data_IF_835181175493
#
_entry.id   IF_835181175493
#
_cell.length_a   1.000
_cell.length_b   1.000
_cell.length_c   1.000
_cell.angle_alpha   90.00
_cell.angle_beta   90.00
_cell.angle_gamma   90.00
#
_symmetry.space_group_name_H-M   'P 1'
#
loop_
_entity.id
_entity.type
_entity.pdbx_description
1 polymer ?
#
# COMPACT_ATOMS: atom_id res chain seq x y z
N UNK A 1 -8.35 5.61 12.58
CA UNK A 1 -9.10 4.94 11.10
C UNK A 1 -8.94 5.81 10.12
N UNK A 2 -9.00 6.96 10.04
CA UNK A 2 -9.13 7.96 8.86
C UNK A 2 -7.80 8.09 7.88
N UNK A 3 -6.87 8.35 9.11
CA UNK A 3 -5.85 9.24 7.87
C UNK A 3 -4.56 7.67 7.73
N UNK A 4 -5.31 6.33 8.24
CA UNK A 4 -4.29 5.12 7.61
C UNK A 4 -4.77 4.72 6.13
N UNK A 5 -6.62 4.81 6.29
CA UNK A 5 -7.22 4.50 5.12
C UNK A 5 -7.22 4.73 4.11
N UNK A 6 -7.00 6.46 4.31
CA UNK A 6 -6.90 7.33 3.22
C UNK A 6 -4.81 7.49 2.63
N UNK A 7 -4.58 7.20 3.49
CA UNK A 7 -2.73 6.82 3.37
C UNK A 7 -2.97 5.45 2.09
N UNK A 8 -3.99 4.63 2.31
CA UNK A 8 -3.13 3.35 2.11
C UNK A 8 -4.62 3.64 0.97
N UNK A 9 -5.35 4.20 0.75
CA UNK A 9 -5.69 4.48 -0.91
C UNK A 9 -5.03 5.59 -2.17
N UNK A 10 -4.75 6.40 -1.43
CA UNK A 10 -4.06 7.17 -1.96
C UNK A 10 -2.61 6.54 -2.43
N UNK A 11 -1.88 5.83 -1.70
CA UNK A 11 -0.76 5.12 -2.04
C UNK A 11 -1.05 3.85 -3.30
N UNK A 12 -2.29 3.36 -2.92
CA UNK A 12 -3.23 2.35 -3.85
C UNK A 12 -3.47 2.79 -5.13
N UNK A 13 -3.62 3.99 -4.89
CA UNK A 13 -3.81 4.65 -6.49
C UNK A 13 -2.82 4.46 -7.31
N UNK A 14 -1.75 5.21 -6.84
CA UNK A 14 -0.52 5.62 -7.56
C UNK A 14 0.04 4.23 -7.43
N UNK A 15 0.41 3.17 -6.63
CA UNK A 15 0.67 2.20 -6.82
C UNK A 15 0.66 1.48 -8.36
N UNK A 16 -0.76 1.61 -8.63
CA UNK A 16 -1.94 0.68 -9.71
C UNK A 16 -1.18 1.89 -10.98
N UNK A 17 -1.22 2.59 -10.88
CA UNK A 17 -0.78 3.69 -11.95
C UNK A 17 0.78 3.24 -12.11
N UNK A 18 1.67 3.04 -10.96
CA UNK A 18 3.06 2.07 -11.39
C UNK A 18 2.97 1.07 -12.24
N UNK A 19 1.95 0.37 -11.81
CA UNK A 19 2.13 -1.21 -12.63
C UNK A 19 1.92 -0.74 -14.01
N UNK A 20 1.41 0.08 -14.34
CA UNK A 20 0.79 -0.13 -15.86
C UNK A 20 1.79 0.51 -16.73
N UNK A 21 3.35 0.44 -16.27
CA UNK A 21 4.34 1.07 -16.81
C UNK A 21 5.62 0.15 -16.20
N UNK A 22 4.96 -0.88 -15.43
CA UNK A 22 6.31 -1.92 -15.19
C UNK A 22 7.13 -2.65 -16.40
N UNK A 23 6.28 -2.86 -17.58
CA UNK A 23 7.67 -3.20 -18.93
C UNK A 23 7.93 -2.35 -19.18
N UNK A 24 7.83 -1.13 -19.17
CA UNK A 24 8.37 -0.15 -19.39
C UNK A 24 10.25 0.62 -18.89
N UNK A 25 9.93 -0.03 -17.54
CA UNK A 25 10.85 0.48 -16.38
C UNK A 25 12.12 -0.20 -16.69
N UNK A 26 13.25 0.65 -16.68
CA UNK A 26 14.69 0.49 -16.94
C UNK A 26 14.84 -0.27 -14.97
N UNK A 27 16.04 0.00 -14.82
CA UNK A 27 16.65 -1.06 -13.57
C UNK A 27 16.51 -0.03 -12.15
N UNK A 28 16.61 1.13 -12.01
CA UNK A 28 16.14 1.61 -11.25
C UNK A 28 14.75 2.22 -10.81
N UNK A 29 13.74 2.71 -11.86
CA UNK A 29 12.54 2.63 -11.88
C UNK A 29 11.90 1.08 -11.11
N UNK A 30 12.09 0.35 -11.70
CA UNK A 30 11.56 -0.99 -11.35
C UNK A 30 11.99 -1.29 -9.47
N UNK A 31 13.50 -0.89 -9.20
CA UNK A 31 14.13 -0.83 -7.79
C UNK A 31 13.07 0.06 -7.13
N UNK A 32 12.65 1.10 -7.28
CA UNK A 32 11.51 2.06 -6.91
C UNK A 32 9.94 1.45 -6.69
N UNK A 33 10.11 0.61 -7.93
CA UNK A 33 8.94 -0.19 -8.15
C UNK A 33 8.90 -1.25 -6.81
N UNK A 34 9.37 -1.87 -6.53
CA UNK A 34 9.86 -3.36 -5.58
C UNK A 34 9.65 -1.98 -4.14
N UNK A 35 10.40 -1.01 -4.00
CA UNK A 35 10.35 -0.37 -2.54
C UNK A 35 8.86 0.29 -2.66
N UNK A 36 8.30 0.94 -3.42
CA UNK A 36 6.60 1.64 -3.17
C UNK A 36 5.84 -0.04 -2.87
N UNK A 37 5.79 -0.96 -3.52
CA UNK A 37 5.40 -2.42 -3.43
C UNK A 37 5.53 -2.31 -2.21
N UNK A 38 6.53 -2.89 -1.58
CA UNK A 38 6.83 -3.11 -0.18
C UNK A 38 6.21 -1.79 0.63
N UNK A 39 6.25 -0.96 0.97
CA UNK A 39 5.75 -0.53 1.76
C UNK A 39 3.98 -0.28 1.75
N UNK A 40 3.69 -0.58 0.32
CA UNK A 40 1.95 -0.42 0.27
C UNK A 40 1.50 -1.80 0.79
N UNK A 41 2.42 -2.87 0.96
CA UNK A 41 2.14 -4.34 1.76
C UNK A 41 2.07 -3.99 3.03
N UNK A 42 3.27 -3.34 3.20
CA UNK A 42 3.20 -2.95 4.53
C UNK A 42 1.90 -2.25 5.17
N UNK A 43 1.63 -1.08 4.61
CA UNK A 43 0.21 -0.51 4.77
C UNK A 43 -1.06 -1.42 4.65
N UNK A 44 -1.30 -2.35 3.76
CA UNK A 44 -2.03 -3.07 3.89
C UNK A 44 -2.26 -4.32 5.31
N UNK A 45 -0.79 -4.62 5.84
CA UNK A 45 -1.01 -5.67 6.95
C UNK A 45 -1.41 -4.01 8.44
N UNK A 46 -1.17 -3.06 8.41
CA UNK A 46 -1.09 -2.24 9.51
C UNK A 46 -2.78 -2.34 9.24
N UNK A 47 -3.25 -1.67 8.34
CA UNK A 47 -4.62 -1.41 7.68
C UNK A 47 -5.93 -3.26 8.18
N UNK A 48 -5.14 -3.85 7.93
CA UNK A 48 -5.82 -5.75 8.30
C UNK A 48 -5.74 -5.76 9.80
N UNK A 49 -4.66 -5.52 10.79
CA UNK A 49 -4.31 -5.27 11.82
C UNK A 49 -5.30 -4.62 12.51
N UNK A 50 -4.81 -3.59 12.24
CA UNK A 50 -6.11 -2.38 12.87
C UNK A 50 -7.77 -2.81 13.01
N UNK A 51 -7.70 -2.86 11.77
CA UNK A 51 -9.45 -3.76 11.43
C UNK A 51 -9.83 -4.83 12.64
N UNK A 52 -8.89 -5.52 12.50
CA UNK A 52 -9.08 -6.77 13.44
C UNK A 52 -8.90 -6.22 15.02
N UNK A 53 -8.08 -5.66 15.19
CA UNK A 53 -8.18 -5.18 16.60
C UNK A 53 -9.73 -3.65 16.88
N UNK A 54 -10.18 -3.37 15.96
CA UNK A 54 -11.28 -2.53 16.17
C UNK A 54 -12.03 -3.63 16.52
N UNK A 55 -12.51 -4.55 15.76
CA UNK A 55 -13.42 -5.40 15.79
C UNK A 55 -13.67 -6.32 17.06
N UNK A 56 -12.66 -6.19 17.62
CA UNK A 56 -12.25 -6.98 18.75
C UNK A 56 -12.31 -6.17 20.43
N UNK A 57 -12.43 -5.17 20.19
CA UNK A 57 -12.46 -4.15 20.84
C UNK A 57 -13.79 -3.68 21.00
N UNK A 58 -14.25 -3.97 19.98
CA UNK A 58 -16.34 -3.60 19.75
C UNK A 58 -16.87 -4.66 20.62
N UNK A 59 -16.52 -5.98 20.74
CA UNK A 59 -16.63 -7.34 21.76
C UNK A 59 -16.86 -7.20 23.18
#
# INVERSE_FOLDING_TARGET
MKPLLYQFLAMAVLWIGLIFFYDEMNNLSRFIFYLVTSWVLLLLVLLVKQVIRNRRASK
#
